data_IF_432771319483
#
_entry.id   IF_432771319483
#
_cell.length_a   1.000
_cell.length_b   1.000
_cell.length_c   1.000
_cell.angle_alpha   90.00
_cell.angle_beta   90.00
_cell.angle_gamma   90.00
#
_symmetry.space_group_name_H-M   'P 1'
#
loop_
_entity.id
_entity.type
_entity.pdbx_description
1 polymer ?
#
# COMPACT_ATOMS: atom_id res chain seq x y z
N UNK A 1 -55.45 37.18 -21.59
CA UNK A 1 -54.40 37.72 -21.11
C UNK A 1 -53.75 36.83 -20.21
N UNK A 2 -52.47 35.99 -21.39
CA UNK A 2 -51.02 35.40 -20.29
C UNK A 2 -49.97 34.75 -21.23
N UNK A 3 -49.06 35.49 -21.65
CA UNK A 3 -48.57 34.57 -23.21
C UNK A 3 -47.24 33.74 -22.44
N UNK A 4 -47.08 33.07 -23.21
CA UNK A 4 -45.65 32.22 -22.97
C UNK A 4 -45.03 32.37 -23.81
N UNK A 5 -43.44 32.57 -23.58
CA UNK A 5 -42.25 32.54 -24.44
C UNK A 5 -41.42 30.91 -23.55
N UNK A 6 -41.23 30.05 -24.83
CA UNK A 6 -40.28 29.38 -24.92
C UNK A 6 -38.92 30.25 -25.77
N UNK A 7 -37.63 30.15 -25.55
CA UNK A 7 -36.71 29.67 -25.71
C UNK A 7 -36.05 28.82 -26.91
N UNK A 8 -36.14 28.90 -27.75
CA UNK A 8 -35.17 27.79 -29.00
C UNK A 8 -34.20 28.84 -29.46
N UNK A 9 -33.20 28.52 -29.97
CA UNK A 9 -32.50 28.50 -30.96
C UNK A 9 -31.84 27.64 -31.52
N UNK A 10 -32.05 27.67 -33.43
CA UNK A 10 -31.38 26.64 -34.44
C UNK A 10 -29.64 26.62 -34.77
N UNK A 11 -29.48 26.05 -35.38
CA UNK A 11 -28.15 25.74 -35.97
C UNK A 11 -28.34 26.59 -37.44
N UNK A 12 -26.84 26.67 -37.42
CA UNK A 12 -26.32 27.74 -38.76
C UNK A 12 -25.22 26.52 -39.28
N UNK A 13 -25.16 27.05 -41.42
CA UNK A 13 -24.79 25.90 -41.99
C UNK A 13 -23.25 25.80 -42.81
N UNK A 14 -23.23 24.60 -43.29
CA UNK A 14 -21.76 24.22 -43.54
C UNK A 14 -20.73 25.02 -44.74
N UNK A 15 -20.04 24.65 -45.12
CA UNK A 15 -19.13 25.10 -46.02
C UNK A 15 -18.57 24.25 -46.37
N UNK A 16 -17.94 23.12 -47.33
CA UNK A 16 -16.99 22.11 -48.00
C UNK A 16 -15.39 23.02 -48.74
N UNK A 17 -14.29 22.68 -48.34
CA UNK A 17 -13.65 22.68 -49.46
C UNK A 17 -12.07 22.13 -48.99
N UNK A 18 -11.70 20.98 -49.83
CA UNK A 18 -10.31 20.71 -49.87
C UNK A 18 -8.81 21.00 -49.04
N UNK A 19 -7.91 19.60 -49.51
CA UNK A 19 -6.66 19.41 -48.54
C UNK A 19 -5.77 20.10 -49.20
N UNK A 20 -4.62 20.04 -48.37
CA UNK A 20 -3.63 19.31 -48.17
C UNK A 20 -3.09 18.80 -47.20
N UNK A 21 -1.96 17.93 -47.40
CA UNK A 21 -1.17 17.17 -46.17
C UNK A 21 0.14 17.81 -46.48
N UNK A 22 1.22 17.18 -45.53
CA UNK A 22 0.84 16.64 -43.78
C UNK A 22 1.96 17.87 -43.31
N UNK A 23 1.99 17.57 -41.69
CA UNK A 23 2.79 17.19 -40.67
C UNK A 23 2.58 17.28 -39.16
N UNK A 24 3.40 16.26 -38.87
CA UNK A 24 3.50 16.60 -37.04
C UNK A 24 3.38 17.77 -35.86
N UNK A 25 2.60 17.62 -35.45
CA UNK A 25 3.42 18.54 -34.06
C UNK A 25 2.96 17.18 -32.50
N UNK A 26 4.16 17.18 -32.37
CA UNK A 26 4.42 16.69 -30.88
C UNK A 26 4.76 17.76 -30.33
N UNK A 27 3.99 18.06 -28.88
CA UNK A 27 4.12 18.74 -27.84
C UNK A 27 5.34 18.29 -26.53
N UNK A 28 5.86 19.18 -26.53
CA UNK A 28 7.15 19.63 -25.81
C UNK A 28 6.97 18.69 -24.39
N UNK A 29 7.92 17.89 -23.59
CA UNK A 29 8.33 18.75 -22.22
C UNK A 29 9.95 18.51 -22.21
N UNK A 30 10.50 19.76 -22.13
CA UNK A 30 11.82 20.26 -21.59
C UNK A 30 12.76 19.11 -21.01
N UNK A 31 13.98 19.27 -21.82
CA UNK A 31 14.74 18.08 -21.07
C UNK A 31 16.04 19.14 -21.02
N UNK A 32 17.18 19.61 -19.91
CA UNK A 32 17.86 20.40 -19.81
C UNK A 32 18.90 20.20 -20.82
N UNK A 33 19.38 20.84 -21.67
CA UNK A 33 20.66 20.30 -22.50
C UNK A 33 21.17 21.50 -21.98
N UNK A 34 22.56 21.20 -21.20
CA UNK A 34 23.83 22.09 -21.13
C UNK A 34 24.38 22.09 -22.69
N UNK A 35 25.30 22.85 -23.30
CA UNK A 35 25.51 23.59 -24.21
C UNK A 35 27.25 23.34 -24.32
N UNK A 36 27.07 23.02 -25.93
CA UNK A 36 28.32 22.44 -26.22
C UNK A 36 28.30 22.87 -27.30
N UNK A 37 29.24 23.73 -27.65
CA UNK A 37 29.88 24.98 -29.27
C UNK A 37 31.44 23.72 -29.84
N UNK A 38 30.79 23.17 -30.78
CA UNK A 38 31.68 22.25 -31.39
C UNK A 38 32.65 23.77 -32.05
N UNK A 39 34.38 23.49 -31.92
CA UNK A 39 35.12 24.37 -33.19
C UNK A 39 36.34 23.26 -32.83
N UNK A 40 36.52 22.28 -34.27
CA UNK A 40 37.79 22.25 -34.57
C UNK A 40 38.98 23.15 -34.29
N UNK A 41 39.95 22.23 -33.77
CA UNK A 41 41.21 21.23 -33.88
C UNK A 41 42.06 20.82 -32.85
N UNK A 42 42.91 19.94 -33.63
CA UNK A 42 43.80 19.23 -32.72
C UNK A 42 44.17 18.41 -31.71
N UNK A 43 44.26 16.82 -32.16
CA UNK A 43 45.20 15.68 -31.77
C UNK A 43 45.03 15.32 -29.71
N UNK A 44 43.75 14.91 -29.23
CA UNK A 44 44.34 13.82 -28.26
C UNK A 44 43.70 12.66 -29.00
N UNK A 45 44.80 11.99 -28.84
CA UNK A 45 43.76 9.87 -28.72
C UNK A 45 43.83 9.59 -27.83
N UNK A 46 42.07 10.22 -27.15
CA UNK A 46 41.51 9.24 -25.53
C UNK A 46 40.66 8.26 -25.86
N UNK A 47 41.23 7.25 -26.34
CA UNK A 47 41.03 5.84 -26.06
C UNK A 47 39.30 5.67 -25.30
N UNK A 48 38.32 5.68 -25.51
CA UNK A 48 37.03 5.50 -24.80
C UNK A 48 37.14 4.01 -24.86
N UNK A 49 37.68 3.35 -23.76
CA UNK A 49 37.24 1.51 -23.33
C UNK A 49 36.17 1.56 -22.74
N UNK A 50 35.53 1.00 -23.77
CA UNK A 50 34.18 0.44 -23.52
C UNK A 50 34.59 -1.18 -23.08
N UNK A 51 34.36 -0.72 -21.52
CA UNK A 51 33.91 -1.59 -20.51
C UNK A 51 34.26 -1.29 -19.27
N UNK A 52 32.85 -0.86 -18.51
CA UNK A 52 33.17 -0.83 -17.25
C UNK A 52 31.62 -0.69 -16.80
N UNK A 53 30.73 -1.56 -16.75
CA UNK A 53 29.30 -1.52 -16.22
C UNK A 53 29.87 -0.86 -14.09
N UNK A 54 29.66 0.16 -14.59
CA UNK A 54 29.58 1.07 -12.98
C UNK A 54 28.33 -0.08 -12.34
N UNK A 55 28.83 -0.99 -11.21
CA UNK A 55 27.94 -1.40 -10.56
C UNK A 55 28.04 -1.11 -9.05
N UNK A 56 26.79 0.12 -8.76
CA UNK A 56 26.65 0.92 -7.71
C UNK A 56 26.16 0.04 -7.23
N UNK A 57 27.31 -0.67 -6.03
CA UNK A 57 26.63 -1.69 -5.01
C UNK A 57 26.26 -1.02 -3.47
N UNK A 58 25.22 -0.63 -3.61
CA UNK A 58 25.00 0.33 -2.00
C UNK A 58 24.75 -0.77 -0.66
N UNK A 59 25.57 -1.68 -0.27
CA UNK A 59 26.07 -2.02 0.60
C UNK A 59 25.17 -1.35 1.67
N UNK A 60 24.21 -1.98 2.25
CA UNK A 60 23.82 -1.68 3.53
C UNK A 60 24.69 -2.94 4.56
N UNK A 61 24.53 -2.03 5.60
CA UNK A 61 24.91 -2.95 7.15
C UNK A 61 23.94 -3.95 7.17
N UNK A 62 24.40 -5.18 7.45
CA UNK A 62 23.21 -6.05 7.49
C UNK A 62 22.78 -6.03 9.26
N UNK A 63 21.67 -4.45 9.53
CA UNK A 63 21.38 -5.46 10.54
C UNK A 63 20.02 -6.55 10.21
N UNK A 64 19.72 -7.40 11.31
CA UNK A 64 19.07 -8.61 11.76
C UNK A 64 17.58 -8.33 11.36
N UNK A 65 16.94 -6.56 11.31
CA UNK A 65 16.19 -6.48 11.33
C UNK A 65 15.23 -5.75 10.01
N UNK A 66 14.67 -6.95 9.10
CA UNK A 66 14.28 -6.55 8.19
C UNK A 66 13.63 -5.25 7.48
N UNK A 67 13.18 -4.81 6.44
CA UNK A 67 13.00 -3.51 5.62
C UNK A 67 11.55 -3.24 5.55
N UNK A 68 10.97 -2.13 5.97
CA UNK A 68 9.74 -2.13 5.54
C UNK A 68 9.73 -2.79 4.00
N UNK A 69 10.52 -2.73 3.01
CA UNK A 69 10.04 -2.91 1.15
C UNK A 69 10.33 -4.63 1.45
N UNK A 70 11.47 -5.03 2.58
CA UNK A 70 11.21 -6.40 2.39
C UNK A 70 10.06 -7.05 2.92
N UNK A 71 9.07 -6.24 4.16
CA UNK A 71 7.88 -6.54 4.62
C UNK A 71 6.92 -6.64 3.21
N UNK A 72 6.34 -5.98 3.15
CA UNK A 72 5.68 -5.79 1.55
C UNK A 72 6.39 -6.28 0.64
N UNK A 73 7.43 -7.04 0.22
CA UNK A 73 7.72 -8.50 -0.95
C UNK A 73 7.26 -9.46 -0.13
N UNK A 74 7.52 -10.06 0.96
CA UNK A 74 6.84 -11.26 1.92
C UNK A 74 5.14 -11.14 1.50
N UNK A 75 4.97 -10.42 1.62
CA UNK A 75 3.30 -10.18 1.60
C UNK A 75 3.39 -10.25 0.19
N UNK A 76 3.55 -9.92 -0.97
CA UNK A 76 3.43 -10.37 -2.30
C UNK A 76 3.91 -11.61 -2.63
N UNK A 77 4.91 -12.20 -2.11
CA UNK A 77 5.26 -13.31 -2.03
C UNK A 77 3.93 -14.31 -1.51
N UNK A 78 3.65 -14.18 -0.39
CA UNK A 78 2.60 -14.75 0.43
C UNK A 78 1.42 -14.84 -0.14
N UNK A 79 0.68 -13.94 -1.20
CA UNK A 79 -0.45 -13.44 -1.88
C UNK A 79 0.24 -13.39 -3.28
N UNK A 80 -0.74 -14.20 -3.98
CA UNK A 80 -0.13 -14.44 -5.44
C UNK A 80 -1.48 -13.80 -6.74
N UNK A 81 -2.20 -13.01 -5.88
CA UNK A 81 -3.84 -12.74 -6.26
C UNK A 81 -3.54 -11.06 -6.47
N UNK A 82 -4.16 -10.49 -7.18
CA UNK A 82 -4.21 -8.91 -7.11
C UNK A 82 -5.50 -8.47 -6.26
N UNK A 83 -5.30 -7.89 -5.43
CA UNK A 83 -5.83 -7.40 -4.76
C UNK A 83 -6.72 -5.73 -5.09
N UNK A 84 -8.09 -5.91 -5.29
CA UNK A 84 -8.58 -4.87 -5.70
C UNK A 84 -7.88 -2.97 -5.23
N UNK A 85 -7.61 -2.60 -6.28
CA UNK A 85 -7.14 -0.85 -5.46
C UNK A 85 -7.77 -0.58 -4.25
N UNK A 86 -9.11 -0.42 -3.88
CA UNK A 86 -9.67 -0.12 -2.68
C UNK A 86 -8.70 -0.37 -1.41
N UNK A 87 -8.85 -2.10 -1.29
CA UNK A 87 -8.35 -1.97 -0.45
C UNK A 87 -7.25 -2.67 -0.02
N UNK A 88 -6.05 -2.12 -1.24
CA UNK A 88 -5.06 -2.57 -1.17
C UNK A 88 -4.13 -1.40 -0.97
N UNK A 89 -4.80 -0.40 -0.40
CA UNK A 89 -3.88 0.91 -0.68
C UNK A 89 -3.96 0.95 0.99
N UNK A 90 -5.01 0.38 1.33
CA UNK A 90 -5.41 1.03 3.06
C UNK A 90 -4.60 -0.80 3.54
N UNK A 91 -4.15 -1.77 3.03
CA UNK A 91 -3.58 -2.92 3.20
C UNK A 91 -2.27 -2.49 3.13
N UNK A 92 -2.21 -1.70 2.04
CA UNK A 92 -0.50 -1.44 2.35
C UNK A 92 0.59 -0.57 3.44
N UNK A 93 -0.76 0.42 3.60
CA UNK A 93 -0.56 1.17 4.37
C UNK A 93 -0.23 0.83 5.46
N UNK A 94 -1.37 0.01 6.23
CA UNK A 94 -1.59 -0.83 7.45
C UNK A 94 -0.15 -1.55 7.50
N UNK A 95 0.41 -2.17 6.77
CA UNK A 95 1.61 -2.75 6.66
C UNK A 95 2.58 -2.43 7.03
N UNK A 96 3.13 -1.58 6.47
CA UNK A 96 3.78 -0.22 6.91
C UNK A 96 3.92 0.38 8.52
N UNK A 97 2.84 0.34 8.70
CA UNK A 97 2.28 1.39 10.41
C UNK A 97 2.89 -0.15 11.15
N UNK A 98 2.34 -1.56 11.01
CA UNK A 98 2.69 -2.18 11.62
C UNK A 98 3.79 -2.72 11.38
N UNK A 99 4.58 -2.99 10.55
CA UNK A 99 5.86 -2.68 10.21
C UNK A 99 6.86 -2.17 11.28
N UNK A 100 6.32 -0.61 11.36
CA UNK A 100 7.55 0.24 12.55
C UNK A 100 6.93 0.26 13.90
N UNK A 101 5.55 -0.52 14.03
CA UNK A 101 5.43 -1.20 15.58
C UNK A 101 6.43 -2.28 15.66
N UNK A 102 6.12 -3.49 14.71
CA UNK A 102 6.42 -4.60 15.09
C UNK A 102 7.85 -4.74 15.43
N UNK A 103 9.24 -3.79 15.00
CA UNK A 103 10.36 -3.83 14.96
C UNK A 103 10.76 -2.59 15.95
N UNK A 104 9.95 -2.14 16.51
CA UNK A 104 10.29 -1.05 17.66
C UNK A 104 11.49 -2.02 18.45
N UNK A 105 11.95 -1.55 19.22
CA UNK A 105 12.85 -1.76 20.20
C UNK A 105 11.85 -2.20 21.73
N UNK A 106 11.01 -1.88 21.75
CA UNK A 106 9.82 -2.07 22.64
C UNK A 106 8.43 -2.94 22.80
N UNK A 107 8.27 -2.95 21.48
CA UNK A 107 7.48 -4.12 21.05
C UNK A 107 7.93 -5.07 21.90
N UNK A 108 6.15 -5.42 22.30
CA UNK A 108 5.57 -6.76 22.74
C UNK A 108 4.20 -7.47 22.49
N UNK A 109 4.05 -8.53 21.69
CA UNK A 109 2.83 -9.06 21.39
C UNK A 109 1.99 -9.11 22.47
N UNK A 110 0.22 -8.29 21.90
CA UNK A 110 -0.30 -8.30 22.83
C UNK A 110 -1.90 -8.84 22.86
N UNK A 111 -2.58 -9.61 23.43
CA UNK A 111 -3.81 -10.05 22.74
C UNK A 111 -4.56 -9.13 22.90
N UNK A 112 -4.62 -7.94 23.27
CA UNK A 112 -5.52 -7.13 23.51
C UNK A 112 -5.50 -6.23 21.77
N UNK A 113 -4.08 -5.83 21.42
CA UNK A 113 -3.77 -5.28 20.25
C UNK A 113 -4.24 -6.56 19.29
N UNK A 114 -4.02 -7.70 19.23
CA UNK A 114 -4.33 -8.95 17.96
C UNK A 114 -6.17 -8.82 18.26
N UNK A 115 -6.68 -8.54 19.04
CA UNK A 115 -8.51 -8.02 19.00
C UNK A 115 -8.30 -7.33 18.46
N UNK A 116 -8.33 -5.99 18.62
CA UNK A 116 -8.25 -4.75 17.69
C UNK A 116 -7.52 -4.94 16.27
N UNK A 117 -6.33 -5.12 16.33
CA UNK A 117 -5.95 -5.95 14.90
C UNK A 117 -7.37 -6.40 13.90
N UNK A 118 -7.21 -7.56 14.42
CA UNK A 118 -8.45 -8.75 13.84
C UNK A 118 -9.71 -7.63 13.52
N UNK A 119 -10.15 -7.27 14.41
CA UNK A 119 -11.20 -6.33 14.02
C UNK A 119 -11.53 -5.35 13.24
N UNK A 120 -10.35 -4.21 12.83
CA UNK A 120 -10.21 -3.77 11.85
C UNK A 120 -9.92 -3.86 10.78
N UNK A 121 -8.88 -5.14 10.69
CA UNK A 121 -9.08 -5.74 9.67
C UNK A 121 -10.60 -6.13 8.74
N UNK A 122 -11.46 -7.13 9.78
CA UNK A 122 -12.37 -7.69 9.07
C UNK A 122 -13.67 -6.13 8.69
N UNK A 123 -13.20 -5.37 9.26
CA UNK A 123 -14.61 -4.27 9.48
C UNK A 123 -13.53 -3.33 7.89
N UNK A 124 -12.22 -3.25 7.40
CA UNK A 124 -11.74 -2.77 6.45
C UNK A 124 -11.75 -3.76 5.27
N UNK A 125 -12.08 -5.06 5.55
CA UNK A 125 -12.38 -5.98 4.24
C UNK A 125 -13.93 -6.19 4.07
N UNK A 126 -14.97 -5.41 4.70
CA UNK A 126 -15.99 -5.78 4.66
C UNK A 126 -16.88 -5.13 3.25
N UNK A 127 -17.16 -6.28 2.48
CA UNK A 127 -18.00 -6.55 1.01
C UNK A 127 -16.52 -7.05 -0.18
N UNK A 128 -15.75 -7.36 0.54
CA UNK A 128 -14.76 -7.86 -0.34
C UNK A 128 -15.64 -9.58 -1.46
N UNK A 129 -15.56 -9.41 -2.36
CA UNK A 129 -15.93 -10.57 -3.17
C UNK A 129 -16.12 -11.87 -2.55
N UNK A 130 -14.86 -12.53 -2.04
CA UNK A 130 -14.80 -13.76 -1.98
C UNK A 130 -14.04 -13.54 0.15
N UNK A 131 -15.01 -14.53 0.38
CA UNK A 131 -14.74 -14.43 1.99
C UNK A 131 -12.91 -15.38 2.13
N UNK A 132 -13.12 -16.29 1.83
CA UNK A 132 -11.81 -17.15 1.40
C UNK A 132 -10.33 -16.56 1.43
N UNK A 133 -10.55 -15.34 0.28
CA UNK A 133 -9.50 -14.59 0.16
C UNK A 133 -9.14 -13.41 0.90
N UNK A 134 -10.65 -13.08 1.79
CA UNK A 134 -10.06 -12.04 2.73
C UNK A 134 -8.65 -13.16 4.02
N UNK A 135 -9.68 -14.44 4.31
CA UNK A 135 -8.67 -15.07 5.41
C UNK A 135 -7.65 -15.54 4.72
N UNK A 136 -7.34 -15.36 3.62
CA UNK A 136 -6.01 -15.31 3.19
C UNK A 136 -4.60 -14.37 2.93
N UNK A 137 -5.58 -13.06 2.65
CA UNK A 137 -4.95 -12.00 2.86
C UNK A 137 -4.59 -11.76 4.34
N UNK A 138 -5.15 -12.15 5.32
CA UNK A 138 -5.10 -11.60 6.56
C UNK A 138 -3.66 -12.44 7.11
N UNK A 139 -3.63 -13.93 6.56
CA UNK A 139 -3.13 -14.79 6.96
C UNK A 139 -1.26 -14.43 5.95
N UNK A 140 -1.56 -13.92 4.81
CA UNK A 140 -0.28 -13.37 4.07
C UNK A 140 0.01 -12.18 4.99
N UNK A 141 -0.82 -11.38 5.12
CA UNK A 141 -0.45 -9.69 5.71
C UNK A 141 0.71 -10.38 7.22
N UNK A 142 -0.06 -11.35 8.16
CA UNK A 142 0.89 -11.06 9.73
C UNK A 142 1.99 -12.18 9.48
N UNK A 143 1.99 -13.18 8.01
CA UNK A 143 3.20 -14.21 8.12
C UNK A 143 4.22 -12.95 7.61
N UNK A 144 3.88 -12.13 6.73
CA UNK A 144 5.15 -10.86 6.19
C UNK A 144 5.40 -10.24 6.83
N UNK A 145 5.19 -10.25 8.19
CA UNK A 145 5.41 -9.42 9.68
C UNK A 145 5.89 -10.41 10.29
N UNK A 146 6.34 -11.48 10.24
CA UNK A 146 7.16 -13.05 10.70
C UNK A 146 6.17 -13.19 12.11
N UNK A 147 4.83 -13.08 11.93
CA UNK A 147 4.10 -13.57 13.64
C UNK A 147 3.18 -14.43 13.07
N UNK A 148 2.45 -15.16 13.98
CA UNK A 148 1.44 -16.27 13.58
C UNK A 148 0.10 -15.94 13.53
N UNK A 149 -0.46 -15.71 12.52
CA UNK A 149 -2.03 -15.25 11.97
C UNK A 149 -3.05 -16.18 12.88
N UNK A 150 -2.51 -17.63 13.14
CA UNK A 150 -3.67 -18.70 14.08
C UNK A 150 -3.72 -18.35 15.26
N UNK A 151 -2.44 -17.58 16.15
CA UNK A 151 -2.36 -16.86 17.41
C UNK A 151 -2.97 -15.52 17.38
N UNK A 152 -3.14 -14.82 16.71
CA UNK A 152 -3.77 -13.49 16.35
C UNK A 152 -5.65 -14.12 16.24
N UNK A 153 -6.09 -14.96 15.11
CA UNK A 153 -7.80 -15.16 15.37
C UNK A 153 -8.41 -15.89 16.54
N UNK A 154 -7.27 -17.15 17.04
CA UNK A 154 -7.22 -17.84 18.94
C UNK A 154 -7.15 -16.54 20.05
N UNK A 155 -6.61 -15.79 20.11
CA UNK A 155 -6.21 -14.60 20.75
C UNK A 155 -7.28 -13.70 20.61
N UNK A 156 -8.03 -13.12 19.57
CA UNK A 156 -8.98 -12.28 19.55
C UNK A 156 -10.35 -12.76 20.09
N UNK A 157 -10.48 -14.12 19.40
CA UNK A 157 -11.65 -14.81 19.94
C UNK A 157 -11.79 -15.31 21.38
N UNK A 158 -10.68 -15.51 22.10
CA UNK A 158 -10.76 -15.63 23.46
C UNK A 158 -11.06 -14.41 24.45
N UNK A 159 -10.17 -13.29 24.07
CA UNK A 159 -10.64 -12.04 24.88
C UNK A 159 -11.79 -11.35 24.54
N UNK A 160 -12.22 -11.57 22.94
CA UNK A 160 -13.84 -11.52 23.13
C UNK A 160 -15.22 -11.85 23.61
N UNK A 161 -14.86 -13.22 23.62
CA UNK A 161 -15.86 -14.23 24.47
C UNK A 161 -15.66 -13.87 25.79
N UNK A 162 -14.53 -13.67 26.66
CA UNK A 162 -14.24 -13.03 27.44
C UNK A 162 -15.16 -11.85 27.96
N UNK A 163 -14.35 -10.48 27.26
CA UNK A 163 -14.70 -9.40 26.91
C UNK A 163 -16.35 -9.69 27.40
N UNK A 164 -17.25 -10.22 26.51
CA UNK A 164 -18.80 -9.91 26.29
C UNK A 164 -19.58 -10.88 27.80
N UNK A 165 -18.65 -11.37 28.17
CA UNK A 165 -19.28 -12.29 30.03
C UNK A 165 -18.63 -11.04 30.47
N UNK A 166 -18.61 -10.22 30.89
CA UNK A 166 -17.54 -9.10 31.91
C UNK A 166 -18.86 -8.14 31.84
N UNK A 167 -18.92 -7.77 33.54
CA UNK A 167 -19.76 -6.89 33.50
C UNK A 167 -18.74 -5.52 34.22
N UNK A 168 -19.38 -4.27 34.41
CA UNK A 168 -18.75 -3.10 34.44
C UNK A 168 -17.90 -3.36 36.44
N UNK A 169 -18.71 -3.91 37.10
CA UNK A 169 -17.98 -4.65 38.23
C UNK A 169 -16.94 -5.40 38.51
N UNK A 170 -17.07 -6.25 37.56
CA UNK A 170 -15.86 -7.49 37.06
C UNK A 170 -14.63 -6.96 36.55
N UNK A 171 -14.76 -6.00 35.89
CA UNK A 171 -13.46 -5.08 35.18
C UNK A 171 -12.43 -4.61 35.66
N UNK A 172 -13.52 -3.65 37.09
CA UNK A 172 -12.68 -2.98 38.39
C UNK A 172 -12.01 -4.48 38.86
N UNK A 173 -12.31 -5.65 39.08
CA UNK A 173 -11.97 -6.48 40.20
C UNK A 173 -11.17 -7.21 39.30
N UNK A 174 -11.18 -7.55 37.89
CA UNK A 174 -10.00 -7.90 37.31
C UNK A 174 -8.50 -6.56 37.47
N UNK A 175 -8.87 -5.54 37.00
CA UNK A 175 -8.15 -4.65 37.18
C UNK A 175 -7.14 -4.92 38.68
N UNK A 176 -7.32 -5.50 39.47
CA UNK A 176 -6.94 -5.54 41.00
C UNK A 176 -6.29 -6.90 41.11
N UNK A 177 -6.86 -8.01 40.23
CA UNK A 177 -5.98 -9.32 40.00
C UNK A 177 -5.18 -9.08 38.92
N UNK A 178 -3.68 -10.23 39.19
CA UNK A 178 -2.89 -10.63 37.81
C UNK A 178 -2.95 -10.32 36.48
N UNK A 179 -4.15 -10.20 35.78
CA UNK A 179 -4.62 -9.90 34.67
C UNK A 179 -5.23 -11.49 34.21
N UNK A 180 -4.93 -12.32 34.49
CA UNK A 180 -5.16 -13.54 33.64
C UNK A 180 -6.94 -13.60 33.32
N UNK A 181 -6.66 -14.06 31.78
CA UNK A 181 -8.04 -14.01 30.60
C UNK A 181 -8.17 -15.30 30.87
N UNK A 182 -9.41 -15.44 31.78
CA UNK A 182 -9.41 -17.18 31.99
C UNK A 182 -10.64 -17.93 31.10
N UNK A 183 -10.23 -18.46 30.38
CA UNK A 183 -11.32 -19.32 29.25
C UNK A 183 -12.70 -20.45 29.95
N UNK A 184 -13.40 -18.62 30.00
CA UNK A 184 -15.18 -19.05 30.65
C UNK A 184 -15.52 -20.23 29.37
#
# INVERSE_FOLDING_TARGET
MAAVTSLSFSSISQSKFSIPSPRNLASNFDAFKFRSTISSLDSFNLRVSTSSRVVIHCISTSTDVPTVCETKLNFLKAYKKLVPSIYNTVLQELIVQQHLMRYKSTYRYDPVFALGFVTVYDQLMEGYPSDEDRDTILKAYIMALNEDPDQYRADARKLEKWARSQSASTLVDFASREGEVEAA
#
